data_IF_446267307687
#
_entry.id   IF_446267307687
#
_cell.length_a   1.000
_cell.length_b   1.000
_cell.length_c   1.000
_cell.angle_alpha   90.00
_cell.angle_beta   90.00
_cell.angle_gamma   90.00
#
_symmetry.space_group_name_H-M   'P 1'
#
loop_
_entity.id
_entity.type
_entity.pdbx_description
1 polymer ?
#
# COMPACT_ATOMS: atom_id res chain seq x y z
N UNK A 1 -10.03 -23.96 12.10
CA UNK A 1 -9.32 -22.99 11.15
C UNK A 1 -8.32 -24.16 9.30
N UNK A 2 -8.48 -25.00 9.99
CA UNK A 2 -7.91 -25.87 8.56
C UNK A 2 -8.09 -25.83 7.40
N UNK A 3 -9.30 -25.57 6.75
CA UNK A 3 -9.61 -25.66 5.66
C UNK A 3 -9.18 -24.27 4.44
N UNK A 4 -9.22 -23.23 5.27
CA UNK A 4 -9.28 -21.57 4.62
C UNK A 4 -8.24 -21.47 3.86
N UNK A 5 -7.03 -22.22 3.79
CA UNK A 5 -5.91 -21.96 3.03
C UNK A 5 -5.66 -23.00 1.61
N UNK A 6 -6.04 -23.71 1.67
CA UNK A 6 -6.08 -25.16 0.83
C UNK A 6 -6.90 -25.04 0.19
N UNK A 7 -7.60 -24.53 -0.32
CA UNK A 7 -8.91 -24.54 -1.19
C UNK A 7 -8.80 -22.71 -2.13
N UNK A 8 -8.85 -22.90 -3.48
CA UNK A 8 -9.05 -21.97 -4.34
C UNK A 8 -10.60 -20.85 -4.11
N UNK A 9 -10.20 -19.46 -3.93
CA UNK A 9 -11.07 -18.48 -3.39
C UNK A 9 -11.70 -17.95 -4.61
N UNK A 10 -13.28 -17.90 -4.27
CA UNK A 10 -14.20 -16.72 -4.63
C UNK A 10 -13.83 -15.93 -4.46
N UNK A 11 -14.01 -13.88 -5.02
CA UNK A 11 -13.67 -12.74 -4.80
C UNK A 11 -14.30 -12.44 -3.12
N UNK A 12 -15.64 -12.68 -3.26
CA UNK A 12 -15.55 -12.22 -1.61
C UNK A 12 -15.11 -13.30 -0.20
N UNK A 13 -14.73 -14.60 -0.93
CA UNK A 13 -14.14 -15.45 -0.28
C UNK A 13 -12.65 -14.64 0.13
N UNK A 14 -11.88 -14.18 -0.63
CA UNK A 14 -10.46 -13.16 -0.45
C UNK A 14 -10.85 -12.20 0.40
N UNK A 15 -11.70 -11.61 0.44
CA UNK A 15 -12.37 -10.13 1.23
C UNK A 15 -12.20 -10.59 2.55
N UNK A 16 -13.59 -11.84 2.95
CA UNK A 16 -14.03 -12.42 4.24
C UNK A 16 -12.96 -12.64 4.68
N UNK A 17 -12.18 -13.49 4.32
CA UNK A 17 -10.94 -14.37 4.88
C UNK A 17 -9.88 -13.15 5.11
N UNK A 18 -10.00 -11.83 4.77
CA UNK A 18 -8.80 -11.32 5.00
C UNK A 18 -9.48 -10.96 6.30
N UNK A 19 -10.38 -10.06 5.96
CA UNK A 19 -11.12 -9.08 7.24
C UNK A 19 -11.20 -9.87 8.49
N UNK A 20 -11.82 -11.61 8.31
CA UNK A 20 -11.24 -12.11 9.56
C UNK A 20 -9.84 -12.51 9.79
N UNK A 21 -9.23 -12.81 9.14
CA UNK A 21 -8.19 -13.16 9.49
C UNK A 21 -6.94 -11.23 10.45
N UNK A 22 -7.05 -10.65 9.29
CA UNK A 22 -7.03 -9.50 10.33
C UNK A 22 -7.58 -9.21 11.68
N UNK A 23 -9.00 -9.27 11.48
CA UNK A 23 -9.72 -9.37 13.16
C UNK A 23 -8.92 -10.36 14.19
N UNK A 24 -8.67 -11.62 14.02
CA UNK A 24 -8.50 -12.81 14.51
C UNK A 24 -6.56 -12.55 15.43
N UNK A 25 -6.20 -11.27 14.30
CA UNK A 25 -4.47 -11.40 14.54
C UNK A 25 -4.55 -10.27 14.68
N UNK A 26 -5.46 -9.14 15.03
CA UNK A 26 -4.88 -8.21 14.62
C UNK A 26 -3.97 -7.11 15.79
N UNK A 27 -3.68 -7.34 16.86
CA UNK A 27 -2.66 -7.91 17.88
C UNK A 27 -1.40 -7.73 16.66
N UNK A 28 -1.07 -9.15 16.03
CA UNK A 28 0.51 -9.57 16.23
C UNK A 28 0.77 -8.31 14.41
N UNK A 29 -0.24 -8.05 13.52
CA UNK A 29 -0.32 -7.03 12.46
C UNK A 29 0.38 -5.61 12.63
N UNK A 30 -0.62 -5.38 13.82
CA UNK A 30 -0.16 -4.20 14.11
C UNK A 30 0.63 -3.64 14.83
N UNK A 31 1.39 -4.67 16.15
CA UNK A 31 2.52 -4.44 16.49
C UNK A 31 3.47 -4.40 16.01
N UNK A 32 3.70 -5.53 14.59
CA UNK A 32 4.65 -5.39 13.49
C UNK A 32 4.76 -4.03 12.69
N UNK A 33 3.65 -3.45 12.12
CA UNK A 33 3.49 -1.95 11.86
C UNK A 33 3.82 -0.97 12.31
N UNK A 34 3.44 -1.09 13.67
CA UNK A 34 3.73 -0.23 14.64
C UNK A 34 5.18 -0.02 14.93
N UNK A 35 5.94 -1.12 15.35
CA UNK A 35 7.37 -1.57 15.37
C UNK A 35 7.96 -0.68 14.18
N UNK A 36 7.64 -0.72 12.81
CA UNK A 36 8.26 -0.22 11.99
C UNK A 36 8.39 1.24 11.58
N UNK A 37 7.05 1.42 11.42
CA UNK A 37 6.34 2.83 11.42
C UNK A 37 6.09 3.88 12.35
N UNK A 38 6.11 3.01 13.49
CA UNK A 38 5.52 3.91 14.98
C UNK A 38 6.88 5.36 15.06
N UNK A 39 8.11 4.70 14.99
CA UNK A 39 9.35 5.47 14.81
C UNK A 39 9.48 6.40 13.83
N UNK A 40 9.28 6.12 12.60
CA UNK A 40 9.05 7.35 11.69
C UNK A 40 7.81 8.40 11.42
N UNK A 41 6.63 7.79 12.16
CA UNK A 41 5.56 8.70 12.71
C UNK A 41 5.76 9.58 13.67
N UNK A 42 6.35 8.96 14.43
CA UNK A 42 7.19 9.81 15.71
C UNK A 42 8.41 11.16 15.37
N UNK A 43 9.02 10.92 14.64
CA UNK A 43 9.69 11.54 14.04
C UNK A 43 9.25 13.26 13.25
N UNK A 44 8.42 12.48 11.73
CA UNK A 44 7.91 13.33 11.14
C UNK A 44 6.81 14.29 12.01
N UNK A 45 5.78 13.70 13.13
CA UNK A 45 5.51 14.93 14.01
C UNK A 45 6.25 15.88 14.98
N UNK A 46 7.51 14.95 15.18
CA UNK A 46 8.95 16.06 15.70
C UNK A 46 8.92 16.94 14.84
N UNK A 47 9.28 16.76 13.60
CA UNK A 47 9.44 17.15 12.30
C UNK A 47 8.65 18.69 12.39
N UNK A 48 7.19 18.19 12.19
CA UNK A 48 6.39 18.93 12.27
C UNK A 48 6.44 20.23 13.23
N UNK A 49 6.48 19.70 14.37
CA UNK A 49 6.57 20.84 15.45
C UNK A 49 7.88 21.66 15.55
N UNK A 50 8.78 21.01 15.09
CA UNK A 50 9.80 21.82 15.03
C UNK A 50 10.27 23.13 13.34
N UNK A 51 9.10 22.68 12.66
CA UNK A 51 8.95 23.32 11.88
C UNK A 51 7.90 24.74 11.55
N UNK A 52 7.59 24.48 12.89
CA UNK A 52 6.26 25.87 12.81
C UNK A 52 4.97 25.06 13.11
N UNK A 53 4.15 23.89 12.77
CA UNK A 53 3.17 23.45 12.40
C UNK A 53 2.95 23.36 14.23
N UNK A 54 1.53 24.05 14.64
CA UNK A 54 0.88 23.94 15.88
C UNK A 54 0.86 22.36 16.48
N UNK A 55 0.23 22.02 17.58
CA UNK A 55 0.16 20.71 17.88
C UNK A 55 -1.47 20.85 17.78
N UNK A 56 -2.40 21.47 18.19
CA UNK A 56 -3.57 21.88 17.77
C UNK A 56 -3.83 22.51 16.50
N UNK A 57 -5.16 22.78 15.91
CA UNK A 57 -5.49 23.84 15.28
C UNK A 57 -5.31 25.26 15.71
N UNK A 58 -4.34 26.17 15.01
CA UNK A 58 -4.42 27.38 15.33
C UNK A 58 -5.54 28.14 14.59
N UNK A 59 -6.29 28.79 15.41
CA UNK A 59 -7.35 29.49 14.92
C UNK A 59 -6.75 30.92 14.84
N UNK A 60 -6.59 31.44 14.06
CA UNK A 60 -5.94 32.59 13.04
C UNK A 60 -7.32 33.78 13.65
N UNK A 61 -6.78 34.93 13.67
CA UNK A 61 -7.84 35.80 14.24
C UNK A 61 -8.96 36.82 12.84
N UNK A 62 -8.00 36.25 11.65
CA UNK A 62 -8.26 36.95 10.69
C UNK A 62 -9.03 35.71 9.91
N UNK A 63 -10.28 36.08 8.97
CA UNK A 63 -10.55 35.56 7.61
C UNK A 63 -11.98 34.57 8.65
N UNK A 64 -13.09 34.34 7.58
CA UNK A 64 -14.35 33.51 7.91
C UNK A 64 -13.84 31.97 8.53
N UNK A 65 -14.40 31.59 9.41
CA UNK A 65 -13.94 29.83 10.13
C UNK A 65 -13.96 28.92 8.52
N UNK A 66 -14.91 29.52 7.57
CA UNK A 66 -15.21 28.71 6.80
C UNK A 66 -14.35 28.81 5.78
N UNK A 67 -13.57 29.98 5.41
CA UNK A 67 -12.12 30.15 4.87
C UNK A 67 -10.96 29.26 5.50
N UNK A 68 -10.69 29.31 6.38
CA UNK A 68 -9.49 28.70 6.90
C UNK A 68 -10.35 26.99 6.98
N UNK A 69 -11.55 26.51 7.40
CA UNK A 69 -11.36 25.36 6.62
C UNK A 69 -11.14 24.70 5.41
N UNK A 70 -11.64 25.61 4.20
CA UNK A 70 -11.23 25.14 2.48
C UNK A 70 -9.78 25.12 2.31
N UNK A 71 -9.02 26.56 3.29
CA UNK A 71 -7.05 26.62 2.95
C UNK A 71 -6.96 25.14 3.97
N UNK A 72 -7.34 24.75 4.84
CA UNK A 72 -6.77 23.90 5.73
C UNK A 72 -6.67 22.56 5.38
N UNK A 73 -7.65 21.72 4.22
CA UNK A 73 -7.71 21.21 3.62
C UNK A 73 -7.10 20.94 2.39
N UNK A 74 -7.11 22.37 1.76
CA UNK A 74 -5.53 22.42 0.44
C UNK A 74 -4.64 22.12 1.22
N UNK A 75 -4.27 22.49 2.12
CA UNK A 75 -2.87 22.46 2.94
C UNK A 75 -2.76 21.14 3.85
N UNK A 76 -3.72 20.31 3.74
CA UNK A 76 -3.35 18.83 4.52
C UNK A 76 -2.18 17.89 4.20
N UNK A 77 -1.68 17.91 4.72
CA UNK A 77 -0.49 16.71 4.20
C UNK A 77 0.36 17.59 3.66
N UNK A 78 0.54 18.95 3.03
CA UNK A 78 1.83 19.80 2.84
C UNK A 78 2.48 20.28 4.43
N UNK A 79 3.72 19.87 3.74
CA UNK A 79 4.80 20.64 4.86
C UNK A 79 4.85 21.63 3.80
N UNK A 80 4.40 23.12 4.61
CA UNK A 80 5.21 24.39 3.77
C UNK A 80 6.46 24.56 4.07
N UNK A 81 7.49 24.04 4.16
CA UNK A 81 8.51 23.82 4.62
C UNK A 81 9.22 25.28 4.19
N UNK A 82 9.19 25.99 3.84
CA UNK A 82 10.03 27.28 4.06
C UNK A 82 11.38 27.38 4.78
N UNK A 83 11.86 25.95 4.97
CA UNK A 83 13.12 25.68 5.38
C UNK A 83 14.33 24.65 5.42
N UNK A 84 15.07 24.71 4.14
CA UNK A 84 16.19 23.68 4.09
C UNK A 84 16.34 22.16 4.58
N UNK A 85 16.26 22.82 6.12
CA UNK A 85 16.23 21.59 7.62
C UNK A 85 14.71 20.77 7.43
N UNK A 86 13.63 21.58 7.31
CA UNK A 86 12.58 20.63 6.75
C UNK A 86 12.89 19.91 5.62
N UNK A 87 13.44 19.81 4.69
CA UNK A 87 13.25 19.32 3.68
C UNK A 87 14.17 18.14 3.49
N UNK A 88 15.07 18.44 4.19
CA UNK A 88 16.51 17.23 3.85
C UNK A 88 15.73 16.18 5.34
N UNK A 89 14.84 16.97 6.19
CA UNK A 89 13.78 16.37 7.39
C UNK A 89 12.94 14.90 6.62
N UNK A 90 12.11 15.51 5.69
CA UNK A 90 11.34 14.55 5.15
C UNK A 90 12.06 13.86 3.96
N UNK A 91 12.77 14.22 3.23
CA UNK A 91 13.87 12.99 2.29
C UNK A 91 14.36 12.06 3.31
N UNK A 92 14.62 12.09 4.77
CA UNK A 92 15.48 11.21 5.25
C UNK A 92 14.13 10.08 5.96
N UNK A 93 12.90 10.79 6.15
CA UNK A 93 11.69 10.34 6.69
C UNK A 93 11.24 9.22 5.42
N UNK A 94 10.91 10.14 4.14
CA UNK A 94 10.54 9.22 3.24
C UNK A 94 11.35 7.96 2.35
N UNK A 95 12.67 7.82 2.80
CA UNK A 95 13.63 6.97 2.65
C UNK A 95 13.84 6.18 3.71
N UNK A 96 13.78 6.25 4.83
CA UNK A 96 13.18 5.68 5.94
C UNK A 96 11.54 4.48 6.01
N UNK A 97 10.94 5.07 5.18
CA UNK A 97 9.20 4.52 5.06
C UNK A 97 9.86 3.73 3.67
N UNK A 98 10.40 4.20 3.15
CA UNK A 98 10.58 3.08 1.38
C UNK A 98 11.56 1.64 1.83
N UNK A 99 11.93 2.25 3.00
CA UNK A 99 13.09 0.87 3.21
C UNK A 99 12.55 -0.01 4.75
N UNK A 100 11.52 0.44 5.34
CA UNK A 100 10.96 -0.18 6.20
C UNK A 100 9.73 -0.90 5.65
N UNK A 101 9.01 0.00 5.64
CA UNK A 101 7.72 -0.05 4.55
C UNK A 101 7.80 -1.91 3.95
N UNK A 102 8.50 -2.08 3.17
CA UNK A 102 8.57 -3.65 2.27
C UNK A 102 9.22 -4.68 3.62
N UNK A 103 9.81 -4.12 4.64
CA UNK A 103 9.98 -4.68 5.51
C UNK A 103 9.46 -5.72 6.49
N UNK A 104 8.64 -4.21 6.79
CA UNK A 104 7.19 -4.63 7.77
C UNK A 104 6.37 -5.41 6.95
N UNK A 105 5.80 -5.07 5.25
CA UNK A 105 4.69 -6.29 4.89
C UNK A 105 5.40 -7.30 4.72
N UNK A 106 6.77 -7.59 4.78
CA UNK A 106 7.34 -9.29 4.61
C UNK A 106 7.08 -10.08 5.79
N UNK A 107 7.07 -9.62 7.18
CA UNK A 107 6.90 -9.87 8.17
C UNK A 107 5.63 -10.42 8.18
N UNK A 108 4.95 -9.30 7.77
CA UNK A 108 3.02 -9.38 8.03
C UNK A 108 3.05 -11.07 7.00
N UNK A 109 3.45 -11.22 5.79
CA UNK A 109 3.64 -12.22 5.08
C UNK A 109 4.12 -13.20 5.22
N UNK A 110 5.24 -13.76 6.54
CA UNK A 110 5.67 -14.44 6.90
C UNK A 110 4.62 -14.76 8.03
N UNK A 111 4.30 -13.87 9.35
CA UNK A 111 2.93 -14.08 9.81
C UNK A 111 1.61 -14.83 9.03
N UNK A 112 1.18 -14.29 8.17
CA UNK A 112 0.12 -15.08 7.17
C UNK A 112 0.25 -16.70 7.13
N UNK A 113 2.17 -16.52 6.42
CA UNK A 113 2.45 -18.01 6.24
C UNK A 113 2.51 -19.20 7.31
N UNK A 114 2.98 -18.51 8.88
CA UNK A 114 3.10 -19.31 9.52
C UNK A 114 1.70 -19.77 10.28
N UNK A 115 0.71 -19.34 10.37
CA UNK A 115 -0.74 -19.14 10.27
C UNK A 115 -1.55 -19.72 9.45
N UNK A 116 -0.85 -20.13 7.65
CA UNK A 116 -1.43 -20.78 7.33
C UNK A 116 -0.96 -22.64 7.55
N UNK A 117 0.40 -22.69 7.90
CA UNK A 117 0.97 -24.04 8.24
C UNK A 117 0.60 -24.41 9.61
N UNK A 118 -0.66 -23.60 10.12
CA UNK A 118 -0.39 -24.32 11.94
C UNK A 118 0.95 -23.84 13.01
N UNK A 119 1.70 -23.43 12.29
CA UNK A 119 3.30 -23.44 13.22
C UNK A 119 2.99 -22.10 14.02
N UNK A 120 3.79 -22.34 15.50
CA UNK A 120 3.98 -21.52 16.06
C UNK A 120 5.02 -20.27 15.81
N UNK A 121 4.14 -18.89 16.13
CA UNK A 121 5.43 -17.60 15.71
C UNK A 121 5.40 -16.90 16.75
N UNK A 122 6.12 -16.21 16.66
CA UNK A 122 6.42 -14.71 17.91
C UNK A 122 6.44 -13.32 17.06
N UNK A 123 6.26 -12.44 16.84
CA UNK A 123 6.33 -11.10 16.62
C UNK A 123 7.88 -11.21 16.47
N UNK A 124 8.55 -11.22 17.16
CA UNK A 124 10.34 -11.00 16.75
C UNK A 124 10.63 -12.07 15.65
N UNK A 125 10.10 -13.32 16.00
CA UNK A 125 10.67 -14.35 14.72
C UNK A 125 10.51 -13.96 13.36
N UNK A 126 9.31 -13.43 13.53
CA UNK A 126 8.54 -12.99 11.24
C UNK A 126 9.89 -11.75 11.29
N UNK A 127 9.69 -11.19 12.07
CA UNK A 127 10.53 -9.56 12.20
C UNK A 127 11.76 -10.26 11.78
N UNK A 128 12.69 -11.12 12.56
CA UNK A 128 14.04 -11.83 12.11
C UNK A 128 14.01 -12.26 10.65
N UNK A 129 12.95 -13.10 10.21
CA UNK A 129 12.94 -13.66 9.30
C UNK A 129 12.87 -12.37 7.91
N UNK A 130 12.01 -11.52 8.32
CA UNK A 130 12.21 -10.13 7.42
C UNK A 130 13.55 -9.99 7.17
N UNK A 131 14.30 -9.46 8.18
CA UNK A 131 15.65 -9.12 7.77
C UNK A 131 16.01 -10.50 7.61
N UNK A 132 16.29 -11.12 7.97
CA UNK A 132 17.11 -12.67 6.99
C UNK A 132 17.24 -12.24 5.18
N UNK A 133 16.19 -11.65 4.98
CA UNK A 133 15.96 -11.49 3.76
C UNK A 133 16.03 -9.82 2.98
N UNK A 134 16.82 -9.30 4.08
CA UNK A 134 16.37 -7.65 3.47
C UNK A 134 16.72 -7.23 2.27
N UNK A 135 18.28 -6.98 1.49
CA UNK A 135 18.58 -7.37 0.65
C UNK A 135 17.99 -7.35 -0.45
N UNK A 136 17.78 -8.47 -0.87
CA UNK A 136 16.51 -9.22 -1.87
C UNK A 136 14.93 -8.73 -1.84
N UNK A 137 14.58 -8.22 -0.83
CA UNK A 137 13.19 -7.57 -0.15
C UNK A 137 13.93 -6.45 -0.73
N UNK A 138 14.48 -5.39 -1.02
CA UNK A 138 14.94 -3.92 -0.78
C UNK A 138 14.93 -3.92 -2.63
N UNK A 139 16.43 -4.57 -2.64
CA UNK A 139 16.53 -4.80 -4.15
C UNK A 139 15.20 -4.61 -5.39
N UNK A 140 14.79 -6.00 -4.60
CA UNK A 140 13.16 -6.06 -6.02
C UNK A 140 12.04 -4.87 -5.73
N UNK A 141 11.90 -4.30 -4.29
CA UNK A 141 11.13 -3.15 -4.56
C UNK A 141 11.80 -2.00 -5.33
N UNK A 142 12.78 -1.60 -5.15
CA UNK A 142 13.70 -0.96 -5.85
C UNK A 142 13.40 -0.93 -7.33
N UNK A 143 13.75 -1.86 -7.88
CA UNK A 143 13.38 -2.78 -9.57
C UNK A 143 12.08 -2.38 -9.31
N UNK A 144 11.22 -2.70 -8.86
CA UNK A 144 10.00 -2.54 -9.11
C UNK A 144 9.37 -1.11 -8.87
N UNK A 145 10.11 -0.25 -8.72
CA UNK A 145 9.62 1.16 -8.17
C UNK A 145 10.18 1.74 -9.81
N UNK A 146 11.16 1.48 -9.90
CA UNK A 146 12.08 1.92 -11.11
C UNK A 146 10.70 1.74 -12.33
N UNK A 147 10.39 0.80 -12.57
CA UNK A 147 9.94 0.02 -13.90
C UNK A 147 8.27 0.59 -13.32
N UNK A 148 7.71 0.55 -12.39
CA UNK A 148 6.46 1.53 -12.07
C UNK A 148 6.48 3.11 -12.40
N UNK A 149 7.54 3.56 -12.13
CA UNK A 149 7.47 4.70 -12.51
C UNK A 149 7.67 5.48 -13.72
N UNK A 150 8.64 4.33 -14.63
CA UNK A 150 7.96 4.70 -15.89
C UNK A 150 7.17 4.28 -16.75
N UNK A 151 6.76 3.16 -15.76
CA UNK A 151 5.44 2.76 -17.09
C UNK A 151 3.96 3.82 -16.53
N UNK A 152 4.45 4.41 -15.40
CA UNK A 152 3.15 5.44 -15.53
C UNK A 152 3.67 6.82 -16.06
N UNK A 153 4.92 7.13 -15.87
CA UNK A 153 5.36 8.66 -16.09
C UNK A 153 5.07 8.76 -17.92
N UNK A 154 5.58 7.58 -18.71
CA UNK A 154 4.88 7.60 -20.20
C UNK A 154 3.78 7.91 -20.50
N UNK A 155 2.89 7.22 -20.00
CA UNK A 155 1.43 7.60 -20.39
C UNK A 155 0.98 8.97 -20.02
N UNK A 156 1.22 9.38 -18.75
CA UNK A 156 1.09 10.73 -18.37
C UNK A 156 1.92 11.65 -19.50
N UNK A 157 3.06 11.85 -19.89
CA UNK A 157 4.01 12.92 -20.60
C UNK A 157 3.00 12.82 -22.07
N UNK A 158 2.44 11.49 -22.45
CA UNK A 158 1.82 11.35 -24.00
C UNK A 158 0.14 11.94 -23.04
N UNK A 159 -0.44 11.58 -22.34
CA UNK A 159 -1.67 12.36 -22.45
C UNK A 159 -1.59 14.16 -22.47
N UNK A 160 -0.52 14.22 -21.76
CA UNK A 160 -0.26 15.54 -21.24
C UNK A 160 0.13 16.07 -22.52
N UNK A 161 1.05 15.97 -23.52
CA UNK A 161 1.90 16.25 -24.58
C UNK A 161 0.48 16.20 -25.91
N UNK A 162 -0.27 15.16 -25.82
CA UNK A 162 -1.10 15.25 -26.66
C UNK A 162 -2.44 16.24 -26.48
N UNK A 163 -2.86 16.52 -25.31
CA UNK A 163 -3.95 17.14 -24.26
C UNK A 163 -3.64 18.41 -25.07
N UNK A 164 -2.45 18.90 -24.50
CA UNK A 164 -2.02 20.34 -24.89
C UNK A 164 -1.98 20.70 -26.43
N UNK A 165 -1.48 19.84 -27.32
CA UNK A 165 -1.51 19.74 -28.77
C UNK A 165 -2.97 19.90 -29.38
N UNK A 166 -3.50 19.19 -29.07
CA UNK A 166 -4.77 19.36 -29.49
C UNK A 166 -5.63 20.49 -29.22
N UNK A 167 -5.30 20.74 -27.81
CA UNK A 167 -6.20 21.65 -27.34
C UNK A 167 -5.69 22.99 -28.13
N UNK A 168 -4.78 23.34 -28.49
CA UNK A 168 -4.05 24.32 -29.06
C UNK A 168 -3.99 24.45 -30.83
N UNK A 169 -3.87 23.34 -31.16
CA UNK A 169 -4.41 23.02 -32.78
C UNK A 169 -5.77 22.92 -32.82
N UNK A 170 -6.38 22.30 -32.80
CA UNK A 170 -8.31 21.93 -33.02
C UNK A 170 -8.91 22.67 -32.26
N UNK A 171 -9.18 22.32 -30.87
CA UNK A 171 -10.09 23.04 -30.06
C UNK A 171 -9.90 23.07 -28.30
N UNK A 172 -10.14 23.72 -27.12
CA UNK A 172 -9.55 23.27 -26.09
C UNK A 172 -10.16 22.00 -25.57
N UNK A 173 -11.66 21.72 -25.68
CA UNK A 173 -12.86 21.13 -25.49
C UNK A 173 -11.93 19.99 -25.93
N UNK A 174 -11.81 19.55 -27.42
CA UNK A 174 -11.39 18.42 -27.82
C UNK A 174 -10.34 17.79 -27.32
N UNK A 175 -8.98 19.10 -26.61
CA UNK A 175 -8.20 18.30 -25.98
C UNK A 175 -8.72 17.42 -24.43
N UNK A 176 -8.84 18.31 -23.91
CA UNK A 176 -9.51 17.61 -22.91
C UNK A 176 -10.66 16.35 -22.75
N UNK A 177 -11.55 16.41 -23.66
CA UNK A 177 -12.08 15.12 -24.18
C UNK A 177 -10.87 13.84 -24.28
N UNK A 178 -10.39 14.40 -25.57
CA UNK A 178 -9.20 13.15 -26.03
C UNK A 178 -8.31 12.90 -24.38
N UNK A 179 -8.13 13.85 -23.64
CA UNK A 179 -7.25 14.00 -22.52
C UNK A 179 -8.03 12.75 -21.26
N UNK A 180 -8.91 13.20 -21.12
CA UNK A 180 -9.86 12.23 -20.74
C UNK A 180 -9.91 10.37 -21.08
N UNK A 181 -9.93 10.66 -22.07
CA UNK A 181 -10.14 9.53 -22.87
C UNK A 181 -8.77 8.17 -23.19
N UNK A 182 -7.82 8.90 -23.45
CA UNK A 182 -6.53 8.33 -23.14
C UNK A 182 -6.33 8.38 -21.91
N UNK A 183 -6.60 8.79 -20.69
CA UNK A 183 -6.26 8.57 -19.48
C UNK A 183 -6.99 7.24 -19.14
N UNK A 184 -8.28 7.25 -18.87
CA UNK A 184 -8.89 5.78 -19.20
C UNK A 184 -8.64 4.87 -19.47
N UNK A 185 -7.82 4.34 -20.91
CA UNK A 185 -7.20 3.68 -21.69
C UNK A 185 -6.22 3.41 -20.96
N UNK A 186 -5.16 4.40 -20.34
CA UNK A 186 -3.73 4.16 -20.08
C UNK A 186 -4.18 3.74 -18.47
N UNK A 187 -5.34 4.41 -17.88
CA UNK A 187 -5.01 3.81 -16.50
C UNK A 187 -5.24 2.11 -16.64
N UNK A 188 -6.27 1.75 -17.01
CA UNK A 188 -6.61 -0.10 -17.60
C UNK A 188 -5.83 -0.43 -17.81
N UNK A 189 -4.57 0.09 -19.31
CA UNK A 189 -3.44 -0.74 -19.65
C UNK A 189 -2.43 -0.93 -17.73
N UNK A 190 -2.10 0.10 -17.67
CA UNK A 190 -1.10 0.27 -16.59
C UNK A 190 -1.62 -0.60 -15.24
N UNK A 191 -2.93 -0.44 -14.51
CA UNK A 191 -2.88 -1.28 -13.97
C UNK A 191 -3.04 -2.99 -13.96
N UNK A 192 -3.50 -3.03 -14.98
CA UNK A 192 -3.37 -4.48 -15.13
C UNK A 192 -2.42 -4.92 -15.32
N UNK A 193 -0.90 -4.08 -16.01
CA UNK A 193 0.12 -4.44 -15.88
C UNK A 193 1.19 -4.32 -14.48
N UNK A 194 0.63 -3.56 -13.98
CA UNK A 194 0.97 -3.34 -12.62
C UNK A 194 0.53 -4.65 -11.75
N UNK A 195 -0.44 -4.85 -11.38
CA UNK A 195 -1.67 -6.13 -11.24
C UNK A 195 -0.70 -7.18 -10.74
N UNK A 196 -0.16 -7.34 -12.75
CA UNK A 196 0.60 -8.58 -12.66
C UNK A 196 1.72 -8.56 -12.61
N UNK A 197 2.90 -7.31 -12.21
CA UNK A 197 4.08 -7.29 -11.51
C UNK A 197 4.05 -7.34 -9.71
N UNK A 198 2.97 -6.96 -9.58
CA UNK A 198 2.92 -6.32 -8.31
C UNK A 198 2.86 -7.29 -6.89
N UNK A 199 2.63 -9.21 -7.10
CA UNK A 199 3.09 -9.97 -6.74
C UNK A 199 4.32 -10.70 -6.59
N UNK A 200 5.59 -10.03 -7.35
CA UNK A 200 7.18 -9.94 -7.02
C UNK A 200 7.40 -9.83 -5.53
N UNK A 201 6.74 -9.64 -4.90
CA UNK A 201 6.79 -9.08 -3.36
C UNK A 201 6.97 -10.29 -2.43
N UNK A 202 5.42 -11.06 -2.99
CA UNK A 202 5.08 -12.34 -2.44
C UNK A 202 6.32 -12.99 -2.93
N UNK A 203 6.62 -13.64 -4.29
CA UNK A 203 7.61 -14.05 -4.33
C UNK A 203 9.40 -14.19 -3.94
N UNK A 204 9.79 -13.03 -3.71
CA UNK A 204 10.83 -12.76 -3.04
C UNK A 204 10.67 -13.11 -2.02
N UNK A 205 9.86 -13.18 -0.80
CA UNK A 205 9.67 -13.26 0.21
C UNK A 205 9.60 -14.80 0.68
N UNK A 206 8.47 -15.59 0.12
CA UNK A 206 8.09 -16.96 0.66
C UNK A 206 9.11 -17.65 -0.09
N UNK A 207 8.99 -17.35 -1.21
CA UNK A 207 9.23 -18.48 -2.60
C UNK A 207 10.93 -18.22 -2.59
N UNK A 208 11.28 -17.48 -2.22
CA UNK A 208 13.12 -17.10 -2.58
C UNK A 208 13.34 -16.61 -3.89
N UNK A 209 12.64 -16.08 -4.84
CA UNK A 209 13.05 -15.98 -6.17
C UNK A 209 13.15 -14.57 -6.36
N UNK A 210 14.15 -13.74 -6.43
CA UNK A 210 14.37 -12.46 -7.24
C UNK A 210 15.29 -12.06 -8.18
N UNK A 211 14.60 -11.23 -9.13
CA UNK A 211 13.44 -10.43 -8.29
C UNK A 211 11.70 -10.47 -8.88
N UNK A 212 11.71 -11.69 -9.10
CA UNK A 212 10.44 -12.16 -8.53
C UNK A 212 9.32 -12.15 -9.97
N UNK A 213 9.48 -11.04 -10.54
CA UNK A 213 8.52 -10.23 -11.51
C UNK A 213 8.47 -11.69 -12.60
N UNK A 214 9.08 -12.30 -12.92
CA UNK A 214 8.92 -13.43 -13.96
C UNK A 214 7.90 -14.84 -13.54
N UNK A 215 8.01 -14.54 -12.22
CA UNK A 215 7.19 -15.74 -11.45
C UNK A 215 5.66 -14.98 -11.00
N UNK A 216 5.94 -13.80 -10.99
CA UNK A 216 4.20 -13.07 -10.55
C UNK A 216 3.51 -12.84 -11.87
N UNK A 217 4.22 -12.39 -13.20
CA UNK A 217 3.88 -13.15 -14.14
C UNK A 217 3.11 -14.10 -14.72
N UNK A 218 3.82 -15.23 -14.09
CA UNK A 218 3.08 -16.67 -14.57
C UNK A 218 1.78 -16.46 -13.34
N UNK A 219 1.93 -16.44 -12.11
CA UNK A 219 1.10 -16.59 -10.78
C UNK A 219 -0.70 -15.68 -11.15
N UNK A 220 -0.31 -14.85 -11.67
CA UNK A 220 -1.54 -13.83 -12.42
C UNK A 220 -2.27 -13.96 -13.80
N UNK A 221 -1.15 -15.04 -14.39
CA UNK A 221 -1.68 -14.99 -16.05
C UNK A 221 -3.66 -15.17 -15.81
N UNK A 222 -4.25 -15.96 -15.83
CA UNK A 222 -5.33 -16.36 -15.97
C UNK A 222 -6.46 -16.00 -15.08
N UNK A 223 -6.17 -14.65 -14.23
CA UNK A 223 -6.96 -14.00 -13.14
C UNK A 223 -6.65 -12.37 -12.81
N UNK A 224 -5.66 -11.86 -14.14
CA UNK A 224 -5.91 -10.52 -13.88
C UNK A 224 -6.89 -9.70 -13.22
N UNK A 225 -7.96 -10.01 -14.43
CA UNK A 225 -9.25 -9.00 -14.14
C UNK A 225 -9.59 -9.17 -12.52
N UNK A 226 -9.49 -9.94 -12.18
CA UNK A 226 -10.72 -10.81 -10.58
C UNK A 226 -9.48 -9.53 -9.35
N UNK A 227 -7.79 -10.36 -9.80
CA UNK A 227 -7.20 -9.28 -8.87
C UNK A 227 -7.04 -8.19 -8.91
N UNK A 228 -6.71 -7.82 -10.15
CA UNK A 228 -7.34 -6.15 -10.30
C UNK A 228 -8.26 -5.35 -9.58
N UNK A 229 -9.76 -6.10 -9.64
CA UNK A 229 -11.08 -5.83 -9.03
C UNK A 229 -10.66 -5.92 -7.58
N UNK A 230 -9.67 -7.01 -7.23
CA UNK A 230 -9.46 -7.03 -5.58
C UNK A 230 -8.78 -5.51 -4.99
N UNK A 231 -8.02 -5.42 -6.23
CA UNK A 231 -6.72 -4.07 -5.65
C UNK A 231 -8.05 -2.82 -5.36
N UNK A 232 -8.94 -2.56 -6.51
CA UNK A 232 -9.73 -1.25 -6.60
C UNK A 232 -10.58 -1.65 -5.59
N UNK A 233 -11.12 -2.74 -5.25
CA UNK A 233 -11.83 -2.50 -3.65
C UNK A 233 -11.70 -2.10 -2.57
N UNK A 234 -9.96 -3.33 -2.47
CA UNK A 234 -8.81 -2.95 -1.18
C UNK A 234 -9.12 -1.23 -1.35
N UNK A 235 -8.73 -0.36 -2.51
CA UNK A 235 -8.41 0.85 -2.64
C UNK A 235 -9.83 1.48 -2.79
N UNK A 236 -10.89 1.68 -2.84
CA UNK A 236 -11.73 1.89 -2.72
C UNK A 236 -12.15 2.28 -0.86
N UNK A 237 -11.82 0.70 -0.23
CA UNK A 237 -12.28 0.83 1.04
C UNK A 237 -11.51 1.36 2.22
N UNK A 238 -10.08 1.43 1.67
CA UNK A 238 -8.62 2.36 2.16
C UNK A 238 -8.88 3.86 1.98
N UNK A 239 -9.38 4.46 0.54
CA UNK A 239 -9.86 5.84 0.27
C UNK A 239 -10.77 5.96 1.25
N UNK A 240 -12.68 5.28 1.14
CA UNK A 240 -13.10 5.87 2.04
C UNK A 240 -13.08 6.10 3.68
N UNK A 241 -12.10 5.00 4.23
CA UNK A 241 -11.48 5.72 5.75
C UNK A 241 -11.02 6.73 5.86
N UNK A 242 -9.84 6.86 4.74
CA UNK A 242 -8.56 7.70 4.91
C UNK A 242 -9.56 9.10 4.88
N UNK A 243 -10.66 9.03 3.64
CA UNK A 243 -11.58 10.51 3.28
C UNK A 243 -12.24 10.89 4.74
N UNK A 244 -13.14 9.74 4.95
CA UNK A 244 -13.89 10.01 6.53
C UNK A 244 -13.39 10.17 7.65
N UNK A 245 -12.22 9.94 7.86
CA UNK A 245 -11.55 10.18 8.83
C UNK A 245 -10.85 11.78 8.66
N UNK A 246 -10.07 12.33 7.51
CA UNK A 246 -9.43 13.46 7.18
C UNK A 246 -10.52 14.52 6.84
N UNK A 247 -11.43 14.24 6.37
CA UNK A 247 -12.39 15.20 6.45
C UNK A 247 -13.06 15.74 7.85
N UNK A 248 -13.77 14.13 8.58
CA UNK A 248 -14.18 14.57 10.00
C UNK A 248 -13.13 15.32 10.92
N UNK A 249 -11.79 14.78 11.01
CA UNK A 249 -11.18 15.58 12.12
C UNK A 249 -10.27 16.84 11.04
N UNK A 250 -10.04 16.80 10.06
CA UNK A 250 -9.92 18.02 9.35
C UNK A 250 -10.14 19.16 9.41
N UNK A 251 -11.90 19.09 9.35
CA UNK A 251 -12.76 20.56 10.01
C UNK A 251 -11.97 20.63 11.20
N UNK A 252 -11.79 20.12 12.18
CA UNK A 252 -12.40 20.55 13.83
C UNK A 252 -10.63 20.93 13.79
N UNK A 253 -9.66 19.77 13.47
CA UNK A 253 -8.02 20.21 13.80
C UNK A 253 -7.08 21.02 12.67
N UNK A 254 -7.98 20.98 11.68
CA UNK A 254 -6.89 21.80 10.53
C UNK A 254 -5.85 21.02 9.99
N UNK A 255 -4.73 21.95 9.70
CA UNK A 255 -3.36 21.22 9.47
C UNK A 255 -2.44 21.32 10.58
N UNK A 256 -2.91 20.55 11.40
CA UNK A 256 -2.44 20.09 12.58
C UNK A 256 -1.03 18.51 13.02
N UNK A 257 -0.23 18.97 13.89
CA UNK A 257 0.26 17.71 14.58
C UNK A 257 -0.26 16.47 14.47
N UNK A 258 -1.10 17.17 15.66
CA UNK A 258 -2.48 15.64 16.30
C UNK A 258 -3.37 15.11 15.18
N UNK A 259 -3.69 16.16 13.89
CA UNK A 259 -4.27 15.52 12.70
C UNK A 259 -3.55 14.61 11.79
N UNK A 260 -1.89 15.08 11.91
CA UNK A 260 -1.27 14.34 11.15
C UNK A 260 -1.28 12.96 11.64
N UNK A 261 -1.08 12.92 13.54
CA UNK A 261 -1.07 11.68 13.87
C UNK A 261 -2.30 10.73 14.07
N UNK A 262 -3.34 11.45 14.33
CA UNK A 262 -4.65 10.37 13.96
C UNK A 262 -4.34 9.57 12.55
N UNK A 263 -4.30 10.64 11.12
CA UNK A 263 -3.75 10.10 10.09
C UNK A 263 -3.30 9.28 9.93
N UNK A 264 -2.06 9.13 10.32
CA UNK A 264 -0.91 8.17 10.57
C UNK A 264 -1.44 6.88 11.08
N UNK A 265 -1.77 6.86 12.55
CA UNK A 265 -2.64 5.55 13.28
C UNK A 265 -3.56 4.95 12.37
N UNK A 266 -3.83 5.59 11.31
CA UNK A 266 -5.58 4.83 10.22
C UNK A 266 -4.42 4.50 9.20
N UNK A 267 -3.72 4.80 8.31
CA UNK A 267 -2.78 4.29 7.60
C UNK A 267 -1.91 2.75 8.23
N UNK A 268 -2.07 2.87 9.48
CA UNK A 268 -1.02 1.79 9.92
C UNK A 268 -2.71 0.75 9.94
N UNK A 269 -3.60 0.92 10.48
CA UNK A 269 -4.51 0.14 10.71
C UNK A 269 -5.20 -0.57 8.58
N UNK A 270 -4.93 0.74 7.90
CA UNK A 270 -5.46 0.37 6.77
C UNK A 270 -4.57 -0.23 5.79
N UNK A 271 -2.89 0.23 6.17
CA UNK A 271 -2.16 -0.74 5.50
C UNK A 271 -2.23 -1.85 5.95
N UNK A 272 -2.20 -2.73 6.99
CA UNK A 272 -2.49 -3.56 7.65
C UNK A 272 -3.40 -4.43 6.86
N UNK A 273 -4.52 -4.20 6.90
CA UNK A 273 -5.90 -4.30 6.31
C UNK A 273 -5.18 -4.66 4.37
N UNK A 274 -4.85 -3.76 3.98
CA UNK A 274 -4.38 -3.99 2.36
C UNK A 274 -3.18 -5.13 2.32
N UNK A 275 -1.97 -5.35 3.50
CA UNK A 275 -1.01 -6.28 3.79
C UNK A 275 -1.67 -7.41 3.91
N UNK A 276 -2.61 -7.35 4.61
CA UNK A 276 -3.05 -8.90 4.51
C UNK A 276 -3.89 -9.88 4.08
N UNK A 277 -4.67 -8.48 3.01
CA UNK A 277 -5.32 -8.49 2.05
C UNK A 277 -4.44 -9.04 0.47
N UNK A 278 -3.55 -8.50 0.69
CA UNK A 278 -2.18 -9.33 -0.25
C UNK A 278 -1.56 -10.39 -0.06
N UNK A 279 -1.54 -10.48 1.25
CA UNK A 279 -0.89 -12.15 1.51
C UNK A 279 -2.06 -12.79 1.37
N UNK A 280 -3.04 -13.19 1.26
CA UNK A 280 -4.70 -14.05 1.24
C UNK A 280 -4.67 -13.81 -0.20
N UNK A 281 -4.14 -13.06 -1.09
CA UNK A 281 -4.67 -12.97 -2.73
C UNK A 281 -3.37 -13.54 -3.11
N UNK A 282 -1.99 -13.94 -2.94
CA UNK A 282 -0.84 -13.88 -3.01
C UNK A 282 -0.79 -15.66 -2.45
N UNK A 283 -1.25 -16.34 -2.01
CA UNK A 283 -1.02 -17.69 -1.46
C UNK A 283 -2.24 -18.30 -2.37
N UNK A 284 -3.79 -17.72 -2.65
CA UNK A 284 -4.71 -17.93 -3.36
C UNK A 284 -3.93 -18.21 -4.87
N UNK A 285 -3.41 -17.34 -5.51
CA UNK A 285 -2.79 -17.55 -6.76
C UNK A 285 -1.79 -18.46 -6.63
N UNK A 286 -1.01 -18.55 -5.47
CA UNK A 286 0.39 -19.71 -5.57
C UNK A 286 -0.60 -21.21 -5.39
N UNK A 287 -1.70 -21.36 -4.61
CA UNK A 287 -2.59 -22.51 -4.38
C UNK A 287 -2.42 -23.01 -6.12
N UNK A 288 -3.69 -21.96 -6.67
CA UNK A 288 -4.25 -21.97 -7.99
C UNK A 288 -3.06 -22.52 -8.82
N UNK A 289 -1.86 -22.36 -8.63
CA UNK A 289 -0.41 -22.29 -9.80
C UNK A 289 0.19 -23.31 -9.52
N UNK A 290 0.54 -23.72 -8.42
CA UNK A 290 1.98 -24.65 -8.51
C UNK A 290 0.51 -26.05 -7.22
N UNK A 291 -0.21 -25.92 -7.18
CA UNK A 291 -1.06 -27.31 -6.71
C UNK A 291 -0.69 -27.56 -5.58
N UNK A 292 -0.05 -26.73 -4.90
CA UNK A 292 0.38 -26.64 -3.42
C UNK A 292 -0.68 -27.68 -2.37
N UNK A 293 -1.72 -27.20 -2.30
CA UNK A 293 -2.70 -27.81 -1.83
C UNK A 293 -2.88 -29.68 -2.24
N UNK A 294 -2.31 -30.19 -3.53
CA UNK A 294 -2.28 -31.55 -3.42
C UNK A 294 -0.90 -32.08 -2.98
N UNK A 295 -0.24 -31.19 -3.03
CA UNK A 295 1.33 -31.43 -2.48
C UNK A 295 1.29 -31.69 -0.81
N UNK A 296 1.13 -30.89 -0.23
CA UNK A 296 0.35 -30.68 1.48
C UNK A 296 -0.33 -31.62 1.95
N UNK A 297 -1.52 -32.29 0.89
CA UNK A 297 -2.17 -33.73 1.18
C UNK A 297 -1.77 -34.63 0.81
N UNK A 298 -0.91 -34.39 0.16
CA UNK A 298 0.32 -35.46 0.14
C UNK A 298 1.45 -36.17 0.97
N UNK A 299 1.65 -35.06 1.52
CA UNK A 299 2.56 -35.23 2.55
C UNK A 299 1.84 -36.13 3.83
N UNK A 300 0.49 -35.11 4.16
CA UNK A 300 -0.23 -35.74 4.73
C UNK A 300 -0.47 -37.12 4.96
N UNK A 301 -0.30 -37.57 4.04
CA UNK A 301 -0.77 -39.00 3.69
C UNK A 301 0.47 -40.14 3.88
N UNK A 302 1.72 -39.33 3.69
CA UNK A 302 2.86 -40.22 3.99
C UNK A 302 3.58 -39.63 5.61
N UNK A 303 2.65 -39.43 6.26
CA UNK A 303 2.78 -39.01 8.33
C UNK A 303 1.83 -39.96 8.54
N UNK A 304 0.85 -40.49 7.71
CA UNK A 304 0.06 -41.93 8.34
C UNK A 304 0.68 -42.99 8.16
#
# INVERSE_FOLDING_TARGET
MENKFSTPKGFGEILDHTFQLTKNRFKDFFIILLIFMGPVYLVQAILQLSSGTSFFREVGSDGEWFDQILTSFEESGTFDSSSLGADIGLIIIGILSAILAPVAEAAILFTINHVRRNEDYSVGSVIKEAFSRFWPIIGSSILFGLISLGIIIVPIVIIAFTGVVVAAAVHPVGGILLGIVLFLVFAILVGLLLTRWSFYFGSVVLDKVSPGLGRSWRLTRKRTWVLLGLYIVFYLIISCISFGVQMTFGMVLGNSVLLTLITNLITLVTTMIFSVGYGVMYLDAKTRHDADDLKEMLEEFKTV
#
